data_IF_449133643909
#
_entry.id   IF_449133643909
#
_cell.length_a   1.000
_cell.length_b   1.000
_cell.length_c   1.000
_cell.angle_alpha   90.00
_cell.angle_beta   90.00
_cell.angle_gamma   90.00
#
_symmetry.space_group_name_H-M   'P 1'
#
loop_
_entity.id
_entity.type
_entity.pdbx_description
1 polymer ?
#
# COMPACT_ATOMS: atom_id res chain seq x y z
N UNK A 1 -20.00 -3.16 -11.34
CA UNK A 1 -19.04 -4.57 -11.31
C UNK A 1 -18.60 -4.53 -10.21
N UNK A 2 -18.50 -5.63 -9.33
CA UNK A 2 -17.50 -5.75 -7.83
C UNK A 2 -16.75 -6.97 -8.16
N UNK A 3 -15.22 -6.78 -7.69
CA UNK A 3 -13.87 -7.73 -7.41
C UNK A 3 -14.01 -7.92 -6.29
N UNK A 4 -14.26 -9.31 -5.54
CA UNK A 4 -14.20 -9.89 -4.30
C UNK A 4 -12.89 -10.17 -4.25
N UNK A 5 -12.41 -9.34 -3.64
CA UNK A 5 -10.49 -9.95 -3.72
C UNK A 5 -10.35 -11.00 -2.85
N UNK A 6 -11.34 -11.13 -1.58
CA UNK A 6 -10.86 -12.47 -0.80
C UNK A 6 -9.71 -12.11 0.58
N UNK A 7 -9.53 -10.66 -0.20
CA UNK A 7 -7.86 -10.08 0.37
C UNK A 7 -6.41 -10.55 -0.45
N UNK A 8 -6.67 -11.16 -1.90
CA UNK A 8 -5.73 -11.49 -2.69
C UNK A 8 -5.22 -10.01 -3.80
N UNK A 9 -4.22 -9.33 -4.29
CA UNK A 9 -4.15 -8.29 -5.14
C UNK A 9 -4.87 -7.37 -5.25
N UNK A 10 -5.93 -7.15 -4.08
CA UNK A 10 -6.51 -6.51 -4.59
C UNK A 10 -6.44 -5.00 -4.80
N UNK A 11 -4.94 -4.28 -4.65
CA UNK A 11 -4.37 -3.59 -4.92
C UNK A 11 -3.86 -3.42 -6.33
N UNK A 12 -3.42 -4.82 -7.28
CA UNK A 12 -3.22 -4.66 -8.68
C UNK A 12 -4.83 -4.41 -9.33
N UNK A 13 -5.92 -5.40 -8.79
CA UNK A 13 -7.09 -4.77 -9.43
C UNK A 13 -7.92 -3.30 -9.60
N UNK A 14 -7.60 -2.50 -7.90
CA UNK A 14 -7.83 -1.66 -7.95
C UNK A 14 -7.03 -0.31 -8.77
N UNK A 15 -5.71 -0.76 -8.88
CA UNK A 15 -4.84 -0.13 -10.04
C UNK A 15 -5.08 0.10 -11.41
N UNK A 16 -5.57 -1.05 -12.13
CA UNK A 16 -5.64 -1.76 -13.25
C UNK A 16 -7.53 -1.36 -14.02
N UNK A 17 -8.08 -1.11 -12.42
CA UNK A 17 -9.80 -1.01 -12.98
C UNK A 17 -9.55 1.11 -13.14
N UNK A 18 -8.62 1.23 -11.96
CA UNK A 18 -8.87 3.03 -11.85
C UNK A 18 -8.07 3.46 -13.06
N UNK A 19 -7.04 3.37 -13.36
CA UNK A 19 -6.56 3.71 -14.60
C UNK A 19 -7.64 3.61 -16.63
N UNK A 20 -8.55 2.87 -16.13
CA UNK A 20 -9.21 2.80 -17.57
C UNK A 20 -10.21 4.31 -17.49
N UNK A 21 -10.45 4.44 -18.61
CA UNK A 21 -10.96 5.62 -18.85
C UNK A 21 -12.49 5.52 -18.87
N UNK A 22 -13.00 3.87 -18.52
CA UNK A 22 -14.53 3.87 -18.55
C UNK A 22 -15.00 3.34 -17.41
N UNK A 23 -14.05 3.29 -16.49
CA UNK A 23 -14.11 2.57 -15.17
C UNK A 23 -14.61 4.26 -14.12
N UNK A 24 -15.29 3.77 -13.23
CA UNK A 24 -15.47 5.19 -11.91
C UNK A 24 -15.02 4.15 -11.17
N UNK A 25 -13.99 4.12 -10.13
CA UNK A 25 -13.49 3.51 -9.19
C UNK A 25 -13.41 4.56 -7.84
N UNK A 26 -14.48 4.13 -6.85
CA UNK A 26 -14.35 4.95 -5.59
C UNK A 26 -13.10 4.75 -4.77
N UNK A 27 -12.43 6.01 -4.00
CA UNK A 27 -11.48 5.56 -3.29
C UNK A 27 -12.05 3.89 -2.46
N UNK A 28 -11.05 2.97 -2.52
CA UNK A 28 -10.51 2.31 -1.30
C UNK A 28 -11.07 2.35 0.20
N UNK A 29 -10.24 3.39 0.47
CA UNK A 29 -10.30 3.83 2.17
C UNK A 29 -11.69 4.24 2.47
N UNK A 30 -12.50 5.17 0.94
CA UNK A 30 -13.49 5.42 1.36
C UNK A 30 -14.79 4.57 1.49
N UNK A 31 -14.73 3.17 0.32
CA UNK A 31 -15.53 2.03 0.08
C UNK A 31 -15.01 1.36 1.98
N UNK A 32 -14.21 0.75 1.54
CA UNK A 32 -13.91 0.11 3.25
C UNK A 32 -14.41 1.11 4.15
N UNK A 33 -14.25 2.61 4.33
CA UNK A 33 -14.86 3.10 5.59
C UNK A 33 -16.39 2.91 5.45
N UNK A 34 -17.30 2.98 4.37
CA UNK A 34 -18.55 2.85 4.17
C UNK A 34 -19.32 1.55 4.47
N UNK A 35 -18.26 0.28 4.14
CA UNK A 35 -18.53 -1.20 4.56
C UNK A 35 -18.70 -0.96 5.89
N UNK A 36 -17.67 -0.50 6.95
CA UNK A 36 -17.50 -0.54 8.55
C UNK A 36 -18.63 0.00 9.14
N UNK A 37 -19.09 1.31 8.33
CA UNK A 37 -19.92 2.00 9.48
C UNK A 37 -21.26 1.49 8.65
N UNK A 38 -21.64 1.18 7.78
CA UNK A 38 -22.70 0.07 7.32
C UNK A 38 -22.84 -0.86 8.31
N UNK A 39 -22.12 -1.96 8.62
CA UNK A 39 -22.17 -3.01 9.61
C UNK A 39 -21.61 -3.30 10.62
N UNK A 40 -21.37 -1.72 11.18
CA UNK A 40 -20.73 -1.74 12.34
C UNK A 40 -21.69 -0.86 13.36
N UNK A 41 -22.22 0.26 12.46
CA UNK A 41 -23.14 1.23 12.82
C UNK A 41 -24.49 1.53 12.30
N UNK A 42 -25.28 0.35 11.51
CA UNK A 42 -26.15 0.38 10.58
C UNK A 42 -26.50 1.68 9.77
N UNK A 43 -25.11 2.35 9.57
CA UNK A 43 -25.46 3.91 8.68
C UNK A 43 -25.23 3.32 7.19
N UNK A 44 -26.40 3.94 6.52
CA UNK A 44 -25.93 3.31 4.73
C UNK A 44 -25.29 5.19 4.46
N UNK A 45 -25.39 6.21 5.39
CA UNK A 45 -25.31 7.64 4.93
C UNK A 45 -23.79 7.56 3.87
N UNK A 46 -22.93 6.90 4.57
CA UNK A 46 -21.60 6.96 3.98
C UNK A 46 -21.38 6.43 2.64
N UNK A 47 -21.98 5.02 2.42
CA UNK A 47 -22.44 4.52 0.66
C UNK A 47 -23.31 5.60 -0.32
N UNK A 48 -24.27 6.05 0.46
CA UNK A 48 -24.89 6.87 0.11
C UNK A 48 -23.88 8.64 -0.42
N UNK A 49 -23.67 8.67 0.09
CA UNK A 49 -22.34 9.48 -0.30
C UNK A 49 -21.58 9.39 -1.52
N UNK A 50 -21.14 7.85 -1.51
CA UNK A 50 -20.63 6.75 -2.94
C UNK A 50 -21.40 6.92 -3.61
N UNK A 51 -22.60 6.85 -3.92
CA UNK A 51 -23.85 7.05 -4.54
C UNK A 51 -23.71 8.07 -5.53
N UNK A 52 -23.81 9.49 -4.82
CA UNK A 52 -24.02 10.65 -5.31
C UNK A 52 -22.53 10.94 -5.66
N UNK A 53 -21.88 11.08 -5.43
CA UNK A 53 -20.44 11.12 -5.75
C UNK A 53 -20.76 10.26 -7.46
N UNK A 54 -20.67 8.94 -7.05
CA UNK A 54 -20.53 8.49 -8.16
C UNK A 54 -21.81 9.14 -9.30
N UNK A 55 -22.97 9.21 -9.54
CA UNK A 55 -23.67 10.09 -10.08
C UNK A 55 -23.14 11.27 -10.37
N UNK A 56 -22.37 12.59 -10.10
CA UNK A 56 -21.29 13.60 -10.11
C UNK A 56 -20.81 13.44 -10.94
N UNK A 57 -19.93 11.99 -11.09
CA UNK A 57 -19.08 11.37 -12.09
C UNK A 57 -19.84 11.33 -13.56
N UNK A 58 -20.71 10.88 -13.35
CA UNK A 58 -21.49 10.03 -14.29
C UNK A 58 -21.89 11.33 -15.71
N UNK A 59 -22.10 12.33 -14.95
CA UNK A 59 -22.62 13.52 -15.56
C UNK A 59 -21.56 14.10 -16.88
N UNK A 60 -20.27 14.01 -16.45
CA UNK A 60 -18.68 14.29 -17.08
C UNK A 60 -18.27 13.17 -17.99
N UNK A 61 -18.58 11.67 -17.53
CA UNK A 61 -18.75 10.81 -17.85
C UNK A 61 -19.70 9.35 -18.10
N UNK A 62 -21.16 9.80 -19.01
CA UNK A 62 -22.20 9.15 -19.13
C UNK A 62 -22.09 6.87 -19.54
N UNK A 63 -20.78 7.11 -20.15
CA UNK A 63 -20.88 5.58 -20.43
C UNK A 63 -20.03 4.97 -19.53
N UNK A 64 -19.39 5.63 -18.30
CA UNK A 64 -18.53 4.74 -17.52
C UNK A 64 -19.34 3.99 -16.70
N UNK A 65 -18.45 3.04 -16.23
CA UNK A 65 -19.18 1.56 -14.75
C UNK A 65 -18.70 2.05 -13.53
N UNK A 66 -19.64 1.80 -13.01
CA UNK A 66 -19.16 1.30 -11.11
C UNK A 66 -18.20 0.57 -11.39
N UNK A 67 -16.85 0.53 -10.82
CA UNK A 67 -15.83 -0.46 -10.51
C UNK A 67 -15.94 -0.25 -9.27
N UNK A 68 -16.17 -1.63 -8.33
CA UNK A 68 -15.71 -1.94 -7.04
C UNK A 68 -14.79 -2.53 -6.44
N UNK A 69 -13.44 -2.51 -6.10
CA UNK A 69 -12.56 -3.57 -5.81
C UNK A 69 -13.16 -3.82 -4.17
N UNK A 70 -13.19 -5.14 -3.81
CA UNK A 70 -13.90 -5.53 -2.45
C UNK A 70 -12.95 -6.23 -1.33
N UNK A 71 -12.56 -6.03 -0.33
CA UNK A 71 -11.92 -7.00 0.33
C UNK A 71 -12.82 -7.64 1.62
N UNK A 72 -13.65 -8.12 0.76
CA UNK A 72 -14.80 -9.07 1.80
C UNK A 72 -14.01 -9.56 3.24
N UNK A 73 -13.35 -10.48 3.01
CA UNK A 73 -12.41 -11.09 4.52
C UNK A 73 -11.93 -10.17 5.40
N UNK A 74 -11.15 -8.78 5.49
CA UNK A 74 -11.18 -7.92 5.98
C UNK A 74 -12.05 -8.30 7.26
N UNK A 75 -12.41 -6.85 8.47
CA UNK A 75 -13.32 -6.50 8.85
C UNK A 75 -14.44 -5.90 8.27
N UNK A 76 -14.70 -6.43 7.41
CA UNK A 76 -15.84 -5.76 6.34
C UNK A 76 -17.11 -6.72 6.57
N UNK A 77 -16.73 -7.98 6.02
CA UNK A 77 -18.14 -8.86 6.40
C UNK A 77 -17.70 -9.38 7.31
N UNK A 78 -18.77 -9.77 8.76
CA UNK A 78 -18.88 -10.90 9.90
C UNK A 78 -19.27 -12.42 9.50
N UNK A 79 -18.63 -13.02 10.33
CA UNK A 79 -19.02 -14.10 10.30
C UNK A 79 -20.21 -13.92 11.37
N UNK A 80 -21.43 -15.09 11.32
CA UNK A 80 -21.75 -15.82 10.04
C UNK A 80 -22.28 -15.07 8.72
N UNK A 81 -21.59 -15.17 7.23
CA UNK A 81 -21.97 -14.84 6.47
C UNK A 81 -22.94 -14.56 6.21
N UNK A 82 -23.70 -15.46 5.72
CA UNK A 82 -25.17 -14.76 5.41
C UNK A 82 -25.74 -13.99 6.45
N UNK A 83 -25.49 -13.35 7.60
CA UNK A 83 -26.32 -12.37 8.08
C UNK A 83 -26.98 -11.56 7.47
N UNK A 84 -28.23 -10.80 8.43
CA UNK A 84 -28.97 -10.22 7.51
C UNK A 84 -28.38 -8.79 7.19
N UNK A 85 -27.06 -8.60 8.09
CA UNK A 85 -26.58 -7.49 8.03
C UNK A 85 -25.38 -7.41 6.76
N UNK A 86 -24.84 -8.40 6.67
CA UNK A 86 -24.66 -8.52 5.16
C UNK A 86 -24.99 -8.43 3.74
N UNK A 87 -26.07 -9.01 4.03
CA UNK A 87 -26.76 -9.30 2.83
C UNK A 87 -27.59 -8.21 2.73
N UNK A 88 -28.08 -7.16 3.62
CA UNK A 88 -28.50 -5.81 3.68
C UNK A 88 -27.61 -4.52 3.38
N UNK A 89 -26.11 -4.90 3.25
CA UNK A 89 -24.99 -4.24 2.80
C UNK A 89 -25.07 -4.27 1.55
N UNK A 90 -24.73 -5.65 1.03
CA UNK A 90 -24.15 -6.39 -0.31
C UNK A 90 -25.75 -5.77 -1.03
N UNK A 91 -27.00 -5.82 -0.95
CA UNK A 91 -28.32 -5.40 -1.74
C UNK A 91 -28.12 -3.78 -1.58
N UNK A 92 -27.63 -3.36 -0.48
CA UNK A 92 -27.83 -1.83 -0.57
C UNK A 92 -26.25 -1.73 -1.62
N UNK A 93 -25.45 -2.23 -2.02
CA UNK A 93 -24.35 -2.06 -3.31
C UNK A 93 -24.72 -2.26 -4.30
N UNK A 94 -25.59 -3.26 -4.35
CA UNK A 94 -26.32 -3.43 -5.69
C UNK A 94 -26.77 -2.10 -6.21
N UNK A 95 -28.00 -2.21 -5.52
CA UNK A 95 -29.17 -1.20 -5.75
C UNK A 95 -28.87 0.53 -5.72
N UNK A 96 -27.97 0.69 -4.55
CA UNK A 96 -27.63 2.04 -4.78
C UNK A 96 -26.02 3.02 -5.78
N UNK A 97 -25.45 1.66 -6.36
CA UNK A 97 -24.20 1.63 -6.82
C UNK A 97 -24.48 1.18 -7.99
N UNK A 98 -25.40 0.47 -8.57
CA UNK A 98 -26.21 -0.11 -9.76
C UNK A 98 -24.89 -0.85 -10.34
N UNK A 99 -24.15 -2.25 -9.29
CA UNK A 99 -23.37 -3.09 -9.43
C UNK A 99 -24.39 -4.63 -9.56
N UNK A 100 -24.12 -5.30 -10.85
CA UNK A 100 -25.05 -6.23 -11.00
C UNK A 100 -24.04 -7.54 -11.13
N UNK A 101 -22.64 -7.31 -11.41
CA UNK A 101 -21.88 -8.52 -11.54
C UNK A 101 -20.70 -8.22 -10.56
N UNK A 102 -20.07 -9.50 -10.29
CA UNK A 102 -19.11 -9.82 -9.81
C UNK A 102 -18.41 -11.00 -9.92
N UNK A 103 -17.05 -10.48 -9.55
CA UNK A 103 -15.78 -11.26 -10.16
C UNK A 103 -15.08 -11.54 -8.56
N UNK A 104 -15.21 -13.21 -8.70
CA UNK A 104 -15.34 -14.04 -7.79
C UNK A 104 -13.93 -14.70 -8.01
N UNK A 105 -12.56 -14.09 -7.60
CA UNK A 105 -11.17 -15.29 -7.75
C UNK A 105 -11.85 -16.82 -6.35
N UNK A 106 -11.25 -17.84 -7.24
CA UNK A 106 -10.96 -18.68 -6.25
C UNK A 106 -9.27 -19.59 -6.75
N UNK A 107 -8.78 -19.46 -5.27
CA UNK A 107 -7.02 -20.26 -5.50
C UNK A 107 -7.14 -21.27 -5.11
N UNK A 108 -5.88 -21.74 -5.41
CA UNK A 108 -5.45 -23.47 -5.09
C UNK A 108 -5.55 -23.06 -3.49
N UNK A 109 -6.03 -24.10 -2.91
CA UNK A 109 -6.07 -23.97 -1.15
C UNK A 109 -4.93 -24.18 -0.56
N UNK A 110 -3.11 -24.58 -1.11
CA UNK A 110 -2.17 -24.58 -0.81
C UNK A 110 -1.52 -23.52 -1.00
N UNK A 111 -1.85 -23.09 -1.99
CA UNK A 111 -1.48 -21.65 -2.60
C UNK A 111 -1.62 -20.51 -2.10
N UNK A 112 -2.75 -20.53 -1.49
CA UNK A 112 -4.02 -19.61 -0.53
C UNK A 112 -3.55 -19.56 1.10
N UNK A 113 -3.23 -20.97 1.38
CA UNK A 113 -2.72 -21.20 2.48
C UNK A 113 -1.01 -20.37 2.95
N UNK A 114 -0.13 -21.03 1.93
CA UNK A 114 1.39 -20.47 1.87
C UNK A 114 1.17 -19.25 1.89
N UNK A 115 0.66 -18.77 1.13
CA UNK A 115 0.36 -16.75 0.71
C UNK A 115 -0.22 -15.91 2.29
N UNK A 116 -0.91 -16.67 2.92
CA UNK A 116 -1.68 -16.28 4.10
C UNK A 116 -0.55 -16.25 5.29
N UNK A 117 0.28 -17.63 5.11
CA UNK A 117 0.87 -18.12 6.08
C UNK A 117 2.07 -16.94 6.35
N UNK A 118 2.79 -16.87 4.96
CA UNK A 118 3.77 -15.79 4.58
C UNK A 118 3.20 -14.21 5.20
N UNK A 119 2.06 -13.96 4.98
CA UNK A 119 2.25 -12.68 5.22
C UNK A 119 1.47 -12.75 6.69
N UNK A 120 1.42 -13.47 7.74
CA UNK A 120 1.10 -13.66 8.92
C UNK A 120 2.39 -13.90 9.90
N UNK A 121 3.81 -14.24 9.28
CA UNK A 121 4.55 -14.59 9.77
C UNK A 121 5.89 -12.99 9.24
N UNK A 122 5.21 -12.73 8.28
CA UNK A 122 5.61 -11.22 8.11
C UNK A 122 5.04 -10.12 8.91
N UNK A 123 3.86 -10.40 9.53
CA UNK A 123 2.94 -9.61 10.28
C UNK A 123 4.01 -9.80 12.12
N UNK A 124 4.35 -11.10 12.51
CA UNK A 124 5.25 -11.49 13.66
C UNK A 124 6.20 -10.50 13.84
N UNK A 125 6.71 -10.26 12.72
CA UNK A 125 8.35 -10.09 12.70
C UNK A 125 8.31 -8.36 12.21
N UNK A 126 7.12 -7.82 12.99
CA UNK A 126 6.53 -6.06 13.03
C UNK A 126 6.99 -6.20 11.13
N UNK A 127 6.19 -6.48 10.37
CA UNK A 127 5.91 -5.79 9.11
C UNK A 127 7.48 -5.91 8.24
N UNK A 128 7.25 -4.44 7.21
CA UNK A 128 8.85 -4.44 6.63
C UNK A 128 9.04 -3.17 6.88
N UNK A 129 9.10 -2.80 8.49
CA UNK A 129 9.96 -1.66 9.24
C UNK A 129 11.20 -1.82 10.06
N UNK A 130 11.67 -0.87 9.58
CA UNK A 130 13.19 -0.69 9.45
C UNK A 130 13.51 -0.43 11.15
N UNK A 131 14.70 -1.08 11.86
CA UNK A 131 14.63 -1.06 13.29
C UNK A 131 15.02 0.38 13.28
N UNK A 132 14.86 1.36 14.28
CA UNK A 132 14.81 2.83 14.23
C UNK A 132 16.58 2.42 14.82
N UNK A 133 17.55 3.50 14.13
CA UNK A 133 18.99 3.58 14.02
C UNK A 133 19.73 2.57 13.07
N UNK A 134 18.85 1.54 13.02
CA UNK A 134 19.26 0.63 12.05
C UNK A 134 20.49 1.57 10.77
N UNK A 135 21.74 1.15 10.93
CA UNK A 135 22.47 2.15 9.25
C UNK A 135 22.27 3.36 9.37
N UNK A 136 21.88 3.98 10.80
CA UNK A 136 21.53 5.21 10.83
C UNK A 136 19.84 6.08 10.26
N UNK A 137 18.99 4.81 10.15
CA UNK A 137 18.16 5.00 9.56
C UNK A 137 17.11 5.98 10.83
N UNK A 138 16.81 6.86 11.01
CA UNK A 138 15.30 7.87 11.34
C UNK A 138 14.02 8.06 10.46
N UNK A 139 13.23 8.23 11.26
CA UNK A 139 11.86 8.63 10.30
C UNK A 139 12.48 10.20 10.39
N UNK A 140 12.69 11.16 10.86
CA UNK A 140 13.17 12.44 11.25
C UNK A 140 14.56 12.40 10.76
N UNK A 141 15.16 13.95 9.71
CA UNK A 141 16.07 14.23 9.66
C UNK A 141 16.18 15.97 9.87
N UNK A 142 17.15 15.62 9.96
CA UNK A 142 17.85 17.71 9.37
C UNK A 142 18.59 18.10 8.66
N UNK A 143 18.29 18.95 7.93
CA UNK A 143 18.70 19.31 6.84
C UNK A 143 20.92 19.54 6.35
N UNK A 144 20.68 19.99 7.98
CA UNK A 144 22.01 20.04 8.02
C UNK A 144 22.68 18.29 8.75
N UNK A 145 22.21 17.48 9.08
CA UNK A 145 22.31 16.12 8.89
C UNK A 145 22.89 15.39 7.70
N UNK A 146 22.30 16.13 6.87
CA UNK A 146 22.57 15.77 5.51
C UNK A 146 23.67 16.23 4.47
N UNK A 147 24.35 17.14 4.91
CA UNK A 147 25.69 17.59 4.55
C UNK A 147 26.86 16.96 4.88
N UNK A 148 26.66 16.71 6.29
CA UNK A 148 28.20 15.60 6.13
C UNK A 148 27.38 14.11 7.47
N UNK A 149 27.22 13.34 6.00
CA UNK A 149 26.56 11.70 6.48
C UNK A 149 27.72 11.07 7.11
N UNK A 150 27.58 10.50 8.22
CA UNK A 150 28.50 9.81 8.98
C UNK A 150 28.74 7.97 7.98
N UNK A 151 29.01 7.36 8.62
CA UNK A 151 29.40 5.79 7.54
C UNK A 151 28.33 5.20 7.96
N UNK A 152 28.18 4.58 7.24
CA UNK A 152 27.14 2.75 7.17
C UNK A 152 27.55 2.43 8.06
N UNK A 153 27.05 1.49 8.81
CA UNK A 153 27.47 0.82 10.27
C UNK A 153 27.30 -0.92 9.74
N UNK A 154 28.06 -1.71 10.34
CA UNK A 154 27.72 -3.14 9.96
C UNK A 154 26.40 -3.85 10.08
N UNK A 155 25.93 -4.43 9.63
CA UNK A 155 24.35 -4.86 9.21
C UNK A 155 24.10 -6.21 9.84
N UNK A 156 24.69 -6.37 11.08
CA UNK A 156 24.50 -7.70 11.59
C UNK A 156 23.78 -8.38 13.12
N UNK A 157 22.84 -7.11 12.89
CA UNK A 157 21.78 -7.33 14.26
C UNK A 157 20.84 -6.81 14.18
N UNK A 158 20.00 -7.67 13.49
CA UNK A 158 18.85 -7.42 12.71
C UNK A 158 18.02 -8.68 14.08
N UNK A 159 17.07 -7.67 14.92
CA UNK A 159 16.47 -8.45 15.88
C UNK A 159 15.58 -9.85 15.22
N UNK A 160 16.26 -11.24 16.13
CA UNK A 160 15.22 -12.63 15.85
C UNK A 160 14.23 -12.58 16.94
N UNK A 161 12.79 -12.50 16.65
CA UNK A 161 11.90 -13.12 17.26
C UNK A 161 11.81 -14.79 16.29
N UNK A 162 12.37 -15.49 17.04
CA UNK A 162 12.11 -16.71 16.20
C UNK A 162 10.66 -17.49 16.78
N UNK A 163 10.31 -18.13 15.31
CA UNK A 163 8.74 -18.44 15.57
C UNK A 163 8.37 -20.05 15.51
N UNK A 164 8.11 -19.73 17.01
CA UNK A 164 7.94 -21.47 17.26
C UNK A 164 6.90 -22.07 16.61
N UNK A 165 6.65 -23.91 16.29
CA UNK A 165 6.14 -24.89 16.15
C UNK A 165 4.76 -24.77 16.82
N UNK A 166 4.75 -24.23 17.44
CA UNK A 166 3.08 -23.75 18.55
C UNK A 166 2.80 -22.48 17.86
N UNK A 167 3.21 -21.91 17.77
CA UNK A 167 2.80 -20.38 17.53
C UNK A 167 2.82 -20.27 15.60
N UNK A 168 3.21 -21.60 14.84
CA UNK A 168 2.62 -21.53 13.41
C UNK A 168 1.77 -22.76 13.38
N UNK A 169 1.69 -23.74 14.43
CA UNK A 169 0.12 -24.53 14.77
C UNK A 169 -1.10 -23.58 14.91
N UNK A 170 -0.64 -22.86 16.00
CA UNK A 170 -1.78 -22.01 16.29
C UNK A 170 -2.14 -20.80 14.92
N UNK A 171 -0.89 -20.25 14.15
CA UNK A 171 -1.50 -19.40 12.98
C UNK A 171 -2.14 -20.40 11.49
N UNK A 172 -2.01 -21.60 11.90
CA UNK A 172 -2.96 -22.29 11.23
C UNK A 172 -4.34 -22.42 11.27
N UNK A 173 -4.61 -22.27 12.19
CA UNK A 173 -6.04 -22.51 12.80
C UNK A 173 -6.70 -21.25 12.65
N UNK A 174 -5.76 -20.17 12.67
CA UNK A 174 -6.52 -18.62 12.56
C UNK A 174 -6.81 -18.44 11.18
N UNK A 175 -5.95 -19.26 9.77
CA UNK A 175 -6.02 -19.01 8.31
C UNK A 175 -7.35 -20.10 8.28
N UNK A 176 -7.44 -21.12 8.57
CA UNK A 176 -8.94 -21.54 8.29
C UNK A 176 -10.09 -20.97 8.33
N UNK A 177 -10.24 -20.78 9.84
CA UNK A 177 -11.49 -19.86 10.18
C UNK A 177 -11.33 -18.42 9.26
N UNK A 178 -10.63 -17.63 8.97
CA UNK A 178 -10.64 -17.00 8.31
C UNK A 178 -10.91 -16.91 6.66
N UNK A 179 -10.12 -17.61 6.24
CA UNK A 179 -9.63 -17.96 4.79
C UNK A 179 -10.28 -19.17 3.85
N UNK A 180 -10.55 -20.20 5.03
CA UNK A 180 -11.39 -21.56 4.16
C UNK A 180 -12.81 -21.21 4.36
N UNK A 181 -13.43 -20.22 4.00
CA UNK A 181 -15.07 -19.80 3.83
C UNK A 181 -15.24 -19.73 2.58
N UNK A 182 -14.48 -19.60 1.53
CA UNK A 182 -14.54 -20.06 -0.06
C UNK A 182 -15.84 -19.90 -0.24
N UNK A 183 -16.71 -20.89 -0.31
CA UNK A 183 -18.23 -21.43 -0.69
C UNK A 183 -19.10 -20.71 0.25
N UNK A 184 -19.18 -20.29 1.31
CA UNK A 184 -19.70 -19.73 2.35
C UNK A 184 -19.86 -18.50 1.87
N UNK A 185 -18.52 -17.60 1.41
CA UNK A 185 -18.52 -16.15 0.65
C UNK A 185 -19.07 -15.99 -0.54
N UNK A 186 -18.96 -17.37 -1.83
CA UNK A 186 -19.60 -17.08 -2.76
C UNK A 186 -21.28 -17.64 -2.99
N UNK A 187 -21.51 -17.79 -1.53
CA UNK A 187 -23.04 -17.52 -2.00
C UNK A 187 -23.35 -17.28 -1.40
N UNK A 188 -23.11 -16.57 -0.15
CA UNK A 188 -23.49 -14.69 -0.06
C UNK A 188 -23.51 -13.96 -0.96
N UNK A 189 -22.79 -13.31 -2.11
CA UNK A 189 -22.48 -12.89 -3.07
C UNK A 189 -23.85 -13.58 -3.80
N UNK A 190 -23.44 -14.48 -4.32
CA UNK A 190 -24.58 -15.17 -5.45
C UNK A 190 -26.46 -15.42 -4.65
N UNK A 191 -26.44 -14.87 -3.45
CA UNK A 191 -27.85 -14.38 -3.01
C UNK A 191 -28.22 -13.23 -2.90
N UNK A 192 -27.44 -12.47 -3.67
CA UNK A 192 -27.36 -10.73 -3.49
C UNK A 192 -27.62 -10.61 -5.00
N UNK A 193 -26.53 -11.03 -6.12
CA UNK A 193 -26.43 -10.38 -7.12
C UNK A 193 -26.07 -11.63 -8.54
N UNK A 194 -26.89 -10.82 -9.53
CA UNK A 194 -27.65 -11.99 -10.29
C UNK A 194 -26.03 -12.87 -11.14
N UNK A 195 -24.85 -11.87 -10.93
CA UNK A 195 -24.02 -12.16 -11.91
C UNK A 195 -23.06 -12.56 -10.85
N UNK A 196 -22.59 -13.78 -10.70
CA UNK A 196 -21.05 -14.03 -9.85
C UNK A 196 -20.63 -14.82 -10.38
N UNK A 197 -19.41 -14.54 -11.52
CA UNK A 197 -18.73 -15.03 -12.34
C UNK A 197 -16.88 -15.85 -11.45
N UNK A 198 -16.93 -17.13 -11.80
CA UNK A 198 -15.49 -17.55 -10.51
C UNK A 198 -14.30 -17.39 -12.13
N UNK A 199 -13.40 -17.05 -11.67
CA UNK A 199 -11.93 -16.71 -12.30
C UNK A 199 -10.64 -17.81 -11.52
N UNK A 200 -10.02 -18.21 -11.91
CA UNK A 200 -8.79 -19.07 -11.19
C UNK A 200 -8.08 -17.72 -10.98
N UNK A 201 -7.78 -17.52 -9.89
CA UNK A 201 -6.61 -16.38 -9.41
C UNK A 201 -5.28 -16.61 -10.14
N UNK A 202 -4.63 -17.63 -10.63
CA UNK A 202 -3.62 -18.45 -11.23
C UNK A 202 -3.70 -17.67 -12.44
N UNK A 203 -5.14 -17.29 -13.15
CA UNK A 203 -5.01 -16.32 -14.69
C UNK A 203 -4.26 -15.43 -14.61
N UNK A 204 -4.81 -14.79 -13.00
CA UNK A 204 -4.69 -13.02 -12.74
C UNK A 204 -2.90 -13.29 -12.99
N UNK A 205 -1.99 -14.72 -12.26
CA UNK A 205 -0.60 -14.57 -12.33
C UNK A 205 -0.07 -15.11 -13.42
N UNK A 206 -0.56 -15.64 -14.57
CA UNK A 206 -0.25 -16.40 -15.94
C UNK A 206 -0.31 -15.08 -16.80
N UNK A 207 -1.56 -14.49 -16.51
CA UNK A 207 -1.80 -13.57 -17.95
C UNK A 207 -2.88 -12.60 -17.18
N UNK A 208 -2.27 -10.94 -16.65
CA UNK A 208 -3.20 -10.43 -16.06
C UNK A 208 -3.75 -9.51 -16.88
N UNK A 209 -3.15 -9.47 -18.55
CA UNK A 209 -4.03 -8.67 -19.36
C UNK A 209 -4.98 -9.58 -19.86
N UNK A 210 -4.94 -10.86 -20.43
CA UNK A 210 -6.30 -11.35 -21.11
C UNK A 210 -7.13 -11.71 -19.70
N UNK A 211 -6.78 -11.48 -18.63
CA UNK A 211 -8.17 -12.13 -17.63
C UNK A 211 -8.40 -10.57 -17.19
N UNK A 212 -7.84 -9.13 -17.64
CA UNK A 212 -8.44 -8.26 -17.15
C UNK A 212 -9.53 -7.91 -18.52
N UNK A 213 -9.17 -8.47 -19.59
CA UNK A 213 -9.87 -7.99 -21.26
C UNK A 213 -11.42 -8.93 -21.12
N UNK A 214 -11.03 -10.50 -20.27
CA UNK A 214 -12.17 -11.32 -20.18
C UNK A 214 -13.23 -10.66 -19.51
N UNK A 215 -12.77 -10.19 -18.27
CA UNK A 215 -13.39 -9.00 -17.38
C UNK A 215 -14.40 -8.15 -17.71
N UNK A 216 -13.76 -7.00 -18.46
CA UNK A 216 -13.87 -6.33 -18.99
C UNK A 216 -15.27 -6.55 -20.84
N UNK A 217 -15.04 -7.50 -20.61
CA UNK A 217 -16.31 -7.83 -21.69
C UNK A 217 -17.47 -8.28 -21.00
N UNK A 218 -17.34 -8.39 -19.75
CA UNK A 218 -18.40 -9.47 -19.03
C UNK A 218 -18.66 -8.31 -17.98
N UNK A 219 -18.09 -7.39 -17.14
CA UNK A 219 -17.86 -6.29 -16.94
C UNK A 219 -18.56 -4.83 -17.64
N UNK A 220 -18.91 -4.61 -18.40
CA UNK A 220 -19.11 -3.80 -19.55
C UNK A 220 -17.95 -2.11 -19.84
N UNK A 221 -17.14 -2.76 -19.40
CA UNK A 221 -15.59 -1.97 -19.38
C UNK A 221 -14.52 -2.13 -20.36
N UNK A 222 -13.67 -1.21 -21.13
CA UNK A 222 -12.35 -1.47 -22.31
C UNK A 222 -11.41 -1.55 -21.67
N UNK A 223 -10.43 -2.62 -21.82
CA UNK A 223 -9.56 -2.93 -20.96
C UNK A 223 -8.20 -2.36 -22.25
N UNK A 224 -7.97 -0.82 -21.73
CA UNK A 224 -7.46 -0.29 -22.96
C UNK A 224 -5.95 0.42 -22.23
N UNK A 225 -6.08 0.47 -21.55
CA UNK A 225 -4.62 1.15 -20.82
C UNK A 225 -3.89 -0.31 -20.23
N UNK A 226 -2.97 -0.55 -20.27
CA UNK A 226 -2.41 -1.85 -19.93
C UNK A 226 -0.62 -1.31 -18.78
N UNK A 227 -0.37 -0.07 -18.38
CA UNK A 227 0.33 0.70 -18.54
C UNK A 227 0.72 -0.20 -16.94
N UNK A 228 0.16 -0.54 -16.08
CA UNK A 228 0.06 -0.83 -14.88
C UNK A 228 -0.67 -2.55 -14.59
N UNK A 229 -0.79 -2.84 -15.67
CA UNK A 229 -1.19 -4.51 -15.93
C UNK A 229 -0.43 -5.86 -15.04
N UNK A 230 0.84 -5.00 -15.25
CA UNK A 230 2.27 -6.48 -14.21
C UNK A 230 2.62 -5.89 -13.29
N UNK A 231 1.62 -4.52 -12.42
CA UNK A 231 2.65 -3.90 -11.48
C UNK A 231 1.52 -4.71 -10.11
N UNK A 232 2.57 -5.71 -9.55
CA UNK A 232 1.92 -6.72 -8.87
C UNK A 232 1.99 -5.96 -7.13
N UNK A 233 1.03 -4.89 -6.61
CA UNK A 233 0.88 -4.66 -5.31
C UNK A 233 0.64 -5.45 -4.23
N UNK A 234 1.14 -6.65 -4.36
CA UNK A 234 1.22 -7.82 -3.46
C UNK A 234 2.29 -7.85 -2.62
N UNK A 235 2.20 -8.03 -1.67
CA UNK A 235 3.79 -8.64 -0.68
C UNK A 235 4.35 -6.96 -0.26
N UNK A 236 6.09 -7.24 -1.21
CA UNK A 236 6.75 -6.53 -0.73
C UNK A 236 6.47 -5.00 -1.05
N UNK A 237 6.08 -4.67 -2.52
CA UNK A 237 5.96 -3.36 -2.77
C UNK A 237 4.64 -2.56 -2.50
N UNK A 238 4.05 -3.66 -2.20
CA UNK A 238 3.03 -2.88 -1.12
C UNK A 238 3.36 -2.34 0.43
N UNK A 239 4.34 -2.94 0.84
CA UNK A 239 4.79 -2.82 2.24
C UNK A 239 6.12 -1.68 1.90
N UNK A 240 6.30 -1.26 1.28
CA UNK A 240 7.47 -0.70 0.95
C UNK A 240 6.86 0.30 0.72
N UNK A 241 5.56 1.00 0.11
CA UNK A 241 5.21 1.85 -0.49
C UNK A 241 4.36 2.62 1.47
N UNK A 242 4.11 1.60 1.91
CA UNK A 242 3.60 1.48 3.64
C UNK A 242 4.67 2.68 4.84
N UNK A 243 5.42 1.65 4.30
CA UNK A 243 6.65 1.71 5.75
C UNK A 243 7.90 2.63 5.10
N UNK A 244 8.07 3.37 4.08
CA UNK A 244 9.05 4.18 4.04
C UNK A 244 9.15 5.68 4.25
N UNK A 245 8.10 6.55 4.78
CA UNK A 245 7.44 7.70 4.78
C UNK A 245 8.64 8.26 5.74
N UNK A 246 9.49 9.09 5.25
CA UNK A 246 10.38 10.54 6.28
C UNK A 246 10.30 11.49 6.15
N UNK A 247 11.33 12.46 7.35
CA UNK A 247 10.54 13.68 7.78
C UNK A 247 11.81 14.55 7.13
N UNK A 248 12.04 15.59 6.42
CA UNK A 248 13.71 16.47 6.55
C UNK A 248 12.92 17.54 7.37
N UNK A 249 13.44 17.89 8.81
CA UNK A 249 13.49 19.08 9.10
C UNK A 249 14.59 20.19 8.39
N UNK A 250 13.97 21.53 8.17
CA UNK A 250 14.46 22.23 7.02
C UNK A 250 15.94 23.37 8.25
N UNK A 251 15.04 23.31 9.40
CA UNK A 251 14.96 24.66 10.49
C UNK A 251 15.24 25.94 9.60
N UNK A 252 16.25 26.57 10.25
CA UNK A 252 16.58 27.95 9.85
C UNK A 252 17.40 28.10 8.78
N UNK A 253 16.87 27.18 7.33
CA UNK A 253 17.96 27.93 6.42
C UNK A 253 18.40 29.57 6.38
N UNK A 254 19.74 29.57 6.62
CA UNK A 254 20.19 30.71 6.00
C UNK A 254 20.76 30.08 4.91
N UNK A 255 20.63 30.62 3.82
CA UNK A 255 21.67 30.85 2.77
C UNK A 255 22.84 31.27 2.73
N UNK A 256 23.84 31.06 3.55
CA UNK A 256 25.06 31.55 3.71
C UNK A 256 26.06 30.67 2.34
N UNK A 257 25.91 32.21 1.84
CA UNK A 257 26.91 32.20 0.48
C UNK A 257 28.43 31.45 1.34
N UNK A 258 29.04 30.56 0.76
CA UNK A 258 30.56 30.21 1.38
C UNK A 258 31.53 31.34 0.97
N UNK A 259 31.11 32.75 1.60
CA UNK A 259 32.07 33.58 1.40
C UNK A 259 33.02 33.99 2.48
N UNK A 260 34.51 33.58 2.76
CA UNK A 260 35.40 34.22 3.23
C UNK A 260 35.61 33.35 4.57
N UNK A 261 35.65 32.02 4.74
CA UNK A 261 37.06 31.51 6.24
C UNK A 261 37.89 32.10 5.73
N UNK A 262 38.92 33.07 6.12
CA UNK A 262 40.02 33.06 6.00
C UNK A 262 40.84 32.56 6.80
N UNK A 263 41.91 31.90 6.52
CA UNK A 263 42.92 31.62 7.38
C UNK A 263 43.49 32.22 8.24
N UNK A 264 43.27 32.17 9.56
CA UNK A 264 43.15 33.20 10.67
C UNK A 264 42.41 32.95 12.33
N UNK A 265 43.17 32.44 12.68
CA UNK A 265 42.77 32.30 14.32
C UNK A 265 41.99 32.24 15.20
N UNK A 266 41.84 30.54 15.45
CA UNK A 266 41.33 30.28 16.60
C UNK A 266 42.46 30.66 18.10
N UNK A 267 42.38 31.55 17.95
CA UNK A 267 42.69 32.28 19.64
C UNK A 267 42.18 33.29 20.07
N UNK A 268 42.10 32.28 21.57
CA UNK A 268 41.14 33.12 22.86
C UNK A 268 40.04 33.34 23.11
N UNK A 269 39.73 32.88 24.46
CA UNK A 269 38.54 32.69 25.05
C UNK A 269 37.99 34.66 25.53
N UNK A 270 36.71 34.52 26.07
CA UNK A 270 36.87 35.23 27.38
C UNK A 270 36.01 37.09 26.68
N UNK A 271 34.74 37.31 27.52
CA UNK A 271 34.52 38.51 27.96
C UNK A 271 34.13 39.56 26.92
N UNK A 272 32.72 39.75 27.50
CA UNK A 272 32.16 41.12 27.28
C UNK A 272 31.18 41.22 26.60
N UNK A 273 29.70 40.82 27.45
CA UNK A 273 28.42 41.78 26.94
C UNK A 273 28.51 43.37 26.19
N UNK A 274 28.23 44.05 25.45
CA UNK A 274 27.05 45.24 25.95
C UNK A 274 26.14 45.00 24.81
N UNK A 275 24.88 45.48 25.17
CA UNK A 275 23.81 46.04 24.45
C UNK A 275 23.98 47.10 23.48
N UNK A 276 23.04 46.76 22.20
CA UNK A 276 22.99 47.64 21.36
C UNK A 276 21.64 47.03 20.33
N UNK A 277 20.42 47.91 20.58
CA UNK A 277 19.29 48.17 19.89
C UNK A 277 18.45 46.97 18.95
N UNK A 278 17.53 46.24 20.11
CA UNK A 278 16.10 46.27 19.13
C UNK A 278 15.69 47.28 18.31
N UNK A 279 15.70 47.04 16.73
CA UNK A 279 14.97 47.62 16.12
C UNK A 279 14.03 46.27 15.90
N UNK A 280 12.95 46.63 16.50
CA UNK A 280 11.60 46.14 16.36
C UNK A 280 11.62 46.09 14.62
N UNK A 281 11.70 45.30 13.86
CA UNK A 281 11.19 44.95 12.36
C UNK A 281 9.60 44.34 12.89
N UNK A 282 8.99 44.68 12.48
CA UNK A 282 7.24 44.32 12.31
C UNK A 282 7.83 43.02 11.38
N UNK A 283 7.95 41.93 11.86
CA UNK A 283 8.04 40.65 11.50
C UNK A 283 6.56 40.45 11.85
N UNK A 284 5.50 40.50 10.86
CA UNK A 284 4.00 39.51 10.18
C UNK A 284 4.33 38.22 10.99
N UNK A 285 3.15 38.45 11.90
CA UNK A 285 3.06 36.84 12.77
C UNK A 285 3.38 35.67 11.90
N UNK A 286 4.32 35.70 11.11
CA UNK A 286 4.29 33.86 11.05
C UNK A 286 5.37 33.34 11.84
N UNK A 287 4.58 32.88 13.30
CA UNK A 287 5.19 31.87 14.05
C UNK A 287 6.27 31.30 13.27
N UNK A 288 7.70 30.94 13.94
CA UNK A 288 8.87 30.63 13.04
C UNK A 288 8.92 29.05 13.21
N UNK A 289 7.59 28.50 13.01
CA UNK A 289 7.44 27.19 12.66
C UNK A 289 8.50 26.64 11.89
N UNK A 290 9.17 25.35 12.72
CA UNK A 290 10.19 24.41 11.85
C UNK A 290 9.60 24.01 10.45
N UNK A 291 10.05 24.59 9.43
CA UNK A 291 9.58 24.28 7.83
C UNK A 291 10.15 22.32 7.93
N UNK A 292 9.01 21.88 7.65
CA UNK A 292 8.86 20.38 7.68
C UNK A 292 8.94 19.91 6.23
N UNK A 293 9.26 18.78 5.38
CA UNK A 293 9.45 18.46 3.91
C UNK A 293 8.64 17.24 4.36
N UNK A 294 8.04 16.39 4.07
CA UNK A 294 7.97 14.72 3.82
C UNK A 294 8.04 14.33 2.71
N UNK A 295 8.75 13.30 2.90
CA UNK A 295 9.24 13.01 1.43
C UNK A 295 8.80 11.32 1.76
N UNK A 296 9.15 10.58 0.84
CA UNK A 296 8.92 9.22 0.96
C UNK A 296 9.89 8.68 -0.76
N UNK A 297 10.68 7.59 -0.41
CA UNK A 297 10.13 6.84 -2.02
C UNK A 297 9.03 6.05 -2.25
N UNK A 298 9.07 5.87 -3.51
CA UNK A 298 8.26 5.95 -4.09
C UNK A 298 7.97 5.13 -5.49
N UNK A 299 6.98 4.50 -5.99
CA UNK A 299 6.98 3.88 -7.57
C UNK A 299 5.69 4.72 -8.01
N UNK A 300 6.64 5.75 -8.83
CA UNK A 300 6.40 7.14 -9.95
C UNK A 300 4.69 6.50 -10.31
N UNK A 301 4.32 5.53 -10.97
CA UNK A 301 3.45 4.86 -12.14
C UNK A 301 2.42 4.74 -11.42
N UNK A 302 2.50 4.12 -10.02
CA UNK A 302 1.26 3.74 -9.01
C UNK A 302 0.86 4.79 -8.32
N UNK A 303 1.48 5.77 -7.77
CA UNK A 303 1.23 7.39 -6.88
C UNK A 303 0.25 8.27 -7.73
N UNK A 304 0.48 7.82 -8.79
CA UNK A 304 -0.77 9.02 -9.87
C UNK A 304 -2.36 8.06 -9.79
N UNK A 305 -2.42 6.61 -9.47
CA UNK A 305 -3.41 6.00 -9.40
C UNK A 305 -3.85 6.07 -7.85
N UNK A 306 -2.78 5.67 -6.82
CA UNK A 306 -3.68 5.52 -5.29
C UNK A 306 -3.35 6.89 -4.39
N UNK A 307 -4.45 6.97 -4.14
CA UNK A 307 -5.09 8.39 -3.72
C UNK A 307 -4.66 8.12 -1.94
N UNK A 308 -4.91 6.84 -1.36
CA UNK A 308 -4.84 6.69 -0.08
C UNK A 308 -3.72 6.25 0.53
N UNK A 309 -2.43 6.82 -0.32
CA UNK A 309 -0.97 7.01 0.05
C UNK A 309 -0.14 8.38 0.28
N UNK A 310 -1.19 9.57 -0.33
CA UNK A 310 -0.76 11.02 0.07
C UNK A 310 -0.77 11.42 -1.43
N UNK A 311 -0.82 12.70 -1.70
CA UNK A 311 -0.32 13.47 -3.01
C UNK A 311 1.39 13.79 -2.82
N UNK A 312 1.94 13.28 -3.58
CA UNK A 312 3.59 13.22 -3.65
C UNK A 312 3.92 13.87 -5.09
N UNK A 313 4.85 15.06 -5.03
CA UNK A 313 5.12 15.22 -6.42
C UNK A 313 6.81 14.75 -6.50
N UNK A 314 7.24 14.50 -7.54
CA UNK A 314 8.71 13.61 -7.59
C UNK A 314 9.56 15.13 -7.70
N UNK A 315 10.88 14.96 -6.97
CA UNK A 315 11.95 15.57 -7.15
C UNK A 315 12.94 15.11 -8.12
N UNK A 316 13.91 15.67 -8.70
CA UNK A 316 14.60 15.72 -9.65
C UNK A 316 16.27 15.40 -8.73
N UNK A 317 16.15 13.72 -8.01
CA UNK A 317 17.42 13.68 -7.38
C UNK A 317 17.38 12.19 -7.94
N UNK A 318 19.21 11.95 -8.34
CA UNK A 318 20.04 10.65 -8.26
C UNK A 318 19.92 10.04 -7.44
N UNK A 319 18.50 9.86 -6.94
CA UNK A 319 17.88 8.57 -6.23
C UNK A 319 18.48 7.44 -6.80
N UNK A 320 18.19 6.81 -8.52
CA UNK A 320 18.07 5.14 -8.91
C UNK A 320 19.66 4.98 -8.78
N UNK A 321 20.54 5.45 -9.16
CA UNK A 321 21.86 4.77 -9.29
C UNK A 321 21.82 4.22 -7.54
N UNK A 322 21.92 4.62 -6.46
CA UNK A 322 21.76 4.34 -4.99
C UNK A 322 20.68 3.16 -4.59
N UNK A 323 19.34 3.31 -5.15
CA UNK A 323 18.76 2.69 -4.82
C UNK A 323 18.15 1.30 -5.76
N UNK A 324 19.56 0.95 -6.55
CA UNK A 324 19.32 -0.05 -7.75
C UNK A 324 18.88 -1.33 -7.12
N UNK A 325 19.35 -1.63 -6.23
CA UNK A 325 18.94 -3.13 -5.32
C UNK A 325 17.65 -2.87 -4.30
N UNK A 326 16.91 -2.38 -4.48
CA UNK A 326 15.35 -2.13 -3.94
C UNK A 326 14.52 -2.32 -5.47
N UNK A 327 15.14 -1.16 -6.57
CA UNK A 327 14.37 -1.24 -7.67
C UNK A 327 14.04 -2.81 -8.25
N UNK A 328 15.30 -2.94 -8.04
CA UNK A 328 15.34 -4.61 -8.70
C UNK A 328 14.84 -5.84 -7.53
N UNK A 329 14.84 -6.13 -6.39
CA UNK A 329 13.83 -6.44 -5.65
C UNK A 329 12.53 -6.08 -5.84
N UNK A 330 11.85 -5.02 -6.26
CA UNK A 330 10.57 -4.16 -6.50
C UNK A 330 10.14 -4.90 -7.98
N UNK A 331 11.34 -4.76 -8.78
CA UNK A 331 10.65 -4.97 -10.33
C UNK A 331 10.01 -3.81 -10.48
N UNK A 332 10.62 -2.56 -10.06
CA UNK A 332 9.97 -1.30 -10.42
C UNK A 332 10.93 0.00 -10.38
N UNK A 333 10.78 0.71 -11.39
CA UNK A 333 11.38 1.97 -10.92
C UNK A 333 11.13 2.66 -9.48
N UNK A 334 12.19 2.95 -8.87
CA UNK A 334 11.78 4.22 -7.56
C UNK A 334 12.56 5.65 -7.89
N UNK A 335 11.42 6.58 -7.41
CA UNK A 335 11.72 7.77 -7.14
C UNK A 335 11.15 8.01 -5.80
N UNK A 336 12.03 9.93 -5.53
CA UNK A 336 11.74 10.53 -4.24
C UNK A 336 10.96 11.27 -4.57
N UNK A 337 9.97 10.86 -3.60
CA UNK A 337 8.87 12.08 -3.53
C UNK A 337 8.50 12.82 -2.29
N UNK A 338 8.27 13.87 -2.98
CA UNK A 338 8.08 15.07 -2.01
C UNK A 338 6.31 15.98 -1.42
N UNK A 339 5.61 15.36 -0.56
CA UNK A 339 4.59 15.63 -0.61
C UNK A 339 4.42 16.90 -0.96
N UNK A 340 2.99 17.23 -2.00
CA UNK A 340 2.66 18.07 -2.68
C UNK A 340 2.38 19.74 -1.92
N UNK A 341 1.58 19.18 -0.76
CA UNK A 341 1.00 21.03 0.23
C UNK A 341 2.69 21.20 1.22
N UNK A 342 3.97 20.39 1.13
CA UNK A 342 5.07 20.79 1.71
C UNK A 342 5.93 21.40 0.59
N UNK A 343 6.04 21.12 -0.81
CA UNK A 343 6.48 21.23 -1.93
C UNK A 343 6.14 22.56 -2.02
N UNK A 344 4.76 23.05 -2.06
CA UNK A 344 4.70 24.39 -2.49
C UNK A 344 4.96 25.51 -1.70
N UNK A 345 5.57 24.79 -0.57
CA UNK A 345 6.37 26.17 0.64
C UNK A 345 7.72 26.19 0.26
N UNK A 346 8.68 25.51 -0.83
CA UNK A 346 9.89 25.44 -1.45
C UNK A 346 10.11 25.85 -2.35
N UNK A 347 11.36 26.86 -2.72
CA UNK A 347 11.75 27.34 -3.87
C UNK A 347 13.07 26.00 -4.97
N UNK A 348 12.66 25.87 -5.82
CA UNK A 348 13.67 25.49 -6.57
C UNK A 348 14.68 24.75 -6.07
N UNK A 349 15.80 26.07 -6.12
CA UNK A 349 16.73 25.70 -5.28
C UNK A 349 16.65 24.61 -4.09
N UNK A 350 15.72 25.15 -2.87
CA UNK A 350 15.32 23.84 -1.68
C UNK A 350 15.02 22.79 -2.09
N UNK A 351 14.32 22.80 -3.01
CA UNK A 351 14.00 21.12 -3.79
C UNK A 351 15.33 20.93 -4.04
N UNK A 352 16.00 20.78 -4.77
CA UNK A 352 17.28 20.40 -5.63
C UNK A 352 18.42 20.23 -4.64
N UNK A 353 18.43 21.29 -3.29
CA UNK A 353 19.07 20.69 -2.26
C UNK A 353 18.86 19.75 -1.46
N UNK A 354 17.44 19.70 -1.33
CA UNK A 354 16.35 18.60 -0.62
C UNK A 354 17.08 17.31 -1.28
N UNK A 355 16.79 17.12 -2.73
CA UNK A 355 17.15 16.02 -3.31
C UNK A 355 18.37 15.15 -3.14
N UNK A 356 19.20 16.93 -3.45
CA UNK A 356 20.65 15.99 -3.59
C UNK A 356 20.91 15.35 -2.07
N UNK A 357 20.83 16.31 -1.12
CA UNK A 357 20.81 15.43 0.47
C UNK A 357 20.37 14.33 0.79
N UNK A 358 19.26 13.74 0.35
CA UNK A 358 18.51 12.80 0.00
C UNK A 358 19.40 11.49 -0.71
N UNK A 359 19.50 12.14 -1.61
CA UNK A 359 20.42 10.83 -2.72
C UNK A 359 21.75 10.73 -2.17
N UNK A 360 22.53 11.48 -1.29
CA UNK A 360 24.08 11.37 -1.00
C UNK A 360 23.56 10.81 0.48
N UNK A 361 22.79 11.15 1.46
CA UNK A 361 22.94 10.74 2.76
C UNK A 361 21.47 10.10 3.05
N UNK A 362 20.57 10.06 2.86
CA UNK A 362 19.57 9.12 3.04
C UNK A 362 19.42 7.74 2.15
N UNK A 363 19.30 7.84 0.84
CA UNK A 363 18.83 6.70 0.17
C UNK A 363 20.18 5.69 0.08
N UNK A 364 21.48 5.83 0.32
CA UNK A 364 22.70 4.29 0.86
C UNK A 364 22.19 3.93 1.83
N UNK A 365 21.61 4.71 2.93
CA UNK A 365 21.30 4.09 4.09
C UNK A 365 19.85 3.39 3.98
N UNK A 366 18.98 3.86 3.23
CA UNK A 366 17.66 3.08 2.60
C UNK A 366 18.11 1.77 2.15
N UNK A 367 18.74 1.77 1.32
CA UNK A 367 18.91 0.66 0.52
C UNK A 367 20.29 -0.35 1.27
N UNK A 368 20.85 0.15 1.86
CA UNK A 368 21.43 -0.86 3.03
C UNK A 368 20.65 -1.49 4.15
N UNK A 369 19.92 -0.85 4.46
CA UNK A 369 18.42 -1.19 5.47
C UNK A 369 17.95 -2.14 4.83
N UNK A 370 17.17 -1.95 3.34
CA UNK A 370 16.53 -2.51 2.63
C UNK A 370 17.10 -3.89 1.92
N UNK A 371 18.57 -4.01 1.85
CA UNK A 371 19.18 -5.19 1.65
C UNK A 371 18.89 -6.23 2.80
N UNK A 372 18.93 -5.60 3.63
CA UNK A 372 19.28 -6.84 5.05
C UNK A 372 17.70 -7.40 5.51
N UNK A 373 17.34 -6.28 5.59
CA UNK A 373 15.34 -6.70 5.77
C UNK A 373 14.76 -7.50 4.72
N UNK A 374 15.40 -7.25 3.39
CA UNK A 374 14.98 -8.27 2.50
C UNK A 374 15.60 -9.10 2.28
N UNK A 375 16.70 -9.60 2.88
CA UNK A 375 17.61 -10.72 3.44
C UNK A 375 16.88 -11.85 4.34
N UNK A 376 16.69 -10.82 5.50
CA UNK A 376 16.05 -11.50 6.37
C UNK A 376 14.73 -12.01 6.20
N UNK A 377 14.08 -11.37 5.37
CA UNK A 377 12.63 -12.00 5.01
C UNK A 377 12.48 -12.92 4.23
N UNK A 378 13.69 -12.91 3.09
CA UNK A 378 13.79 -14.58 2.50
C UNK A 378 14.00 -15.47 3.47
N UNK A 379 15.26 -15.79 4.49
CA UNK A 379 15.46 -16.53 4.76
C UNK A 379 15.04 -16.99 5.96
N UNK A 380 14.04 -15.92 6.69
CA UNK A 380 13.40 -16.84 7.80
C UNK A 380 12.15 -16.25 7.71
N UNK A 381 11.16 -15.93 7.25
CA UNK A 381 9.63 -14.88 7.26
C UNK A 381 9.07 -15.93 6.46
N UNK A 382 9.82 -15.89 5.11
CA UNK A 382 8.65 -16.50 3.71
C UNK A 382 9.57 -17.97 3.10
N UNK A 383 8.40 -18.72 3.03
CA UNK A 383 8.73 -20.45 3.05
C UNK A 383 7.94 -20.33 1.05
N UNK A 384 8.62 -20.97 0.77
CA UNK A 384 8.60 -21.49 -0.58
C UNK A 384 7.57 -22.79 -0.67
N UNK A 385 7.65 -23.66 0.16
CA UNK A 385 6.34 -24.59 0.41
C UNK A 385 5.98 -24.61 1.27
N UNK A 386 4.83 -24.99 1.68
CA UNK A 386 3.98 -25.18 3.01
C UNK A 386 4.96 -26.14 4.03
N UNK A 387 5.37 -25.77 5.33
CA UNK A 387 5.31 -27.09 5.93
C UNK A 387 4.58 -28.01 6.60
N UNK A 388 5.38 -28.89 6.67
CA UNK A 388 4.56 -30.43 7.25
C UNK A 388 3.64 -30.25 8.25
N UNK A 389 2.38 -30.90 7.95
CA UNK A 389 1.41 -31.32 9.41
C UNK A 389 0.27 -29.63 9.35
N UNK A 390 1.17 -28.46 8.57
CA UNK A 390 -0.07 -27.03 8.91
C UNK A 390 -0.66 -27.14 7.95
N UNK A 391 -0.68 -27.54 6.60
CA UNK A 391 -1.93 -27.80 5.56
C UNK A 391 -2.97 -28.95 6.07
N UNK A 392 -2.92 -29.63 6.63
CA UNK A 392 -3.88 -30.90 7.20
C UNK A 392 -4.99 -29.96 8.01
N UNK A 393 -4.51 -29.49 8.94
CA UNK A 393 -5.67 -28.59 9.52
C UNK A 393 -6.24 -27.26 8.81
N UNK A 394 -5.71 -26.92 7.87
CA UNK A 394 -6.72 -26.32 7.16
C UNK A 394 -7.55 -27.02 6.08
N UNK A 395 -7.07 -27.82 5.55
CA UNK A 395 -7.57 -28.62 4.83
C UNK A 395 -8.84 -29.14 5.24
N UNK A 396 -8.60 -30.28 6.17
CA UNK A 396 -9.32 -31.07 7.25
C UNK A 396 -10.63 -30.23 7.34
N UNK A 397 -10.48 -28.74 7.46
CA UNK A 397 -11.75 -27.68 8.35
C UNK A 397 -12.05 -26.68 7.37
N UNK A 398 -11.48 -27.54 5.97
CA UNK A 398 -12.11 -26.19 4.77
C UNK A 398 -12.51 -26.98 3.89
N UNK A 399 -12.04 -28.66 3.69
CA UNK A 399 -12.49 -29.43 2.10
C UNK A 399 -13.96 -29.10 1.60
N UNK A 400 -14.55 -29.39 2.54
CA UNK A 400 -15.91 -29.10 1.88
C UNK A 400 -16.41 -27.89 1.08
N UNK A 401 -15.85 -26.67 2.03
CA UNK A 401 -15.94 -25.46 1.18
C UNK A 401 -15.43 -25.39 -0.28
N UNK A 402 -14.06 -25.80 -0.63
CA UNK A 402 -13.20 -26.06 -1.48
C UNK A 402 -13.93 -27.28 -2.61
N UNK A 403 -14.19 -28.57 -2.07
CA UNK A 403 -15.28 -28.82 -2.96
C UNK A 403 -16.34 -28.15 -3.73
N UNK A 404 -17.19 -27.89 -3.08
CA UNK A 404 -18.49 -26.85 -3.28
C UNK A 404 -18.14 -25.87 -4.36
N UNK A 405 -17.12 -25.33 -4.09
CA UNK A 405 -16.79 -23.74 -4.35
C UNK A 405 -16.37 -24.43 -6.36
N UNK A 406 -15.20 -25.35 -5.89
CA UNK A 406 -15.04 -26.16 -7.40
C UNK A 406 -16.31 -27.10 -8.32
N UNK A 407 -17.19 -27.58 -7.48
CA UNK A 407 -18.21 -28.06 -8.01
C UNK A 407 -19.58 -26.78 -9.17
N UNK A 408 -18.95 -25.37 -8.32
CA UNK A 408 -20.17 -24.44 -8.86
C UNK A 408 -19.39 -23.85 -10.19
N UNK A 409 -17.85 -24.00 -10.00
CA UNK A 409 -16.97 -23.46 -10.86
C UNK A 409 -16.94 -24.16 -12.03
N UNK A 410 -17.09 -25.52 -12.12
CA UNK A 410 -17.50 -26.58 -13.04
C UNK A 410 -18.55 -26.33 -14.06
N UNK A 411 -19.61 -25.49 -13.47
CA UNK A 411 -20.75 -24.93 -14.58
C UNK A 411 -20.34 -23.69 -15.42
N UNK A 412 -21.29 -23.86 -16.89
CA UNK A 412 -20.16 -22.59 -17.59
C UNK A 412 -20.77 -21.07 -17.54
N UNK A 413 -22.14 -20.86 -16.66
CA UNK A 413 -22.79 -19.65 -16.59
C UNK A 413 -22.15 -19.21 -15.12
N UNK A 414 -21.07 -19.76 -14.67
CA UNK A 414 -20.34 -18.99 -13.76
C UNK A 414 -18.81 -18.90 -14.03
N UNK A 415 -18.65 -19.16 -15.25
CA UNK A 415 -16.71 -19.12 -15.39
C UNK A 415 -16.81 -17.93 -16.24
N UNK A 416 -15.69 -17.15 -15.73
CA UNK A 416 -15.02 -15.73 -16.61
C UNK A 416 -14.12 -16.48 -17.90
#
# INVERSE_FOLDING_TARGET
MVVNTGRAASRAFYINLKIQPDVIVPSRHSFDRAVKLFIKMRSGAALGRIARWYREQLRDRPEAVMGIVFHSVRPNLRCPYHSRRNVAFLSAVRDLLDVDTVFFPVREPRTLFLSELNRRMAKKVHDWSFPKGMNGWKRRWWLSELACPGPLQDASAYPRPWVSEAALQKLSQKISVRTGKVFSLYELFSSVFDRVLIFDYEEFIEDPAALFAKMGERGNFCFTDRSLVHTRLNSLANRFLIYNPFEINLGRWSPQTPESVGPGGWARKAGVKPFARRRRAVSSRCKPFRRRCRCRFEIPEVLTVCEDWGEYQQVPADCASRLKSVSEALGSHVALGVREADALHLSGEELDLLGSGVSRSIAPRFAANFQIMNRFYREHVHFEAVPDGLFDIFWSASRKEYENIWEVKRCADNRL
#
